data_IF_951809323879
#
_entry.id   IF_951809323879
#
_cell.length_a   1.000
_cell.length_b   1.000
_cell.length_c   1.000
_cell.angle_alpha   90.00
_cell.angle_beta   90.00
_cell.angle_gamma   90.00
#
_symmetry.space_group_name_H-M   'P 1'
#
loop_
_entity.id
_entity.type
_entity.pdbx_description
1 polymer ?
#
# COMPACT_ATOMS: atom_id res chain seq x y z
N UNK A 1 -2.63 -3.90 -10.64
CA UNK A 1 -1.08 -3.82 -9.70
C UNK A 1 -0.93 -4.12 -8.33
N UNK A 2 -1.91 -4.06 -7.33
CA UNK A 2 -1.37 -4.78 -6.16
C UNK A 2 -3.25 -5.01 -6.41
N UNK A 3 -3.31 -6.49 -5.73
CA UNK A 3 -4.59 -6.56 -4.99
C UNK A 3 -4.54 -7.86 -3.75
N UNK A 4 -5.42 -7.28 -2.69
CA UNK A 4 -5.55 -7.75 -1.50
C UNK A 4 -6.81 -8.68 -1.27
N UNK A 5 -6.76 -9.73 -1.24
CA UNK A 5 -7.97 -10.76 -0.69
C UNK A 5 -7.75 -11.07 0.60
N UNK A 6 -8.74 -11.34 1.46
CA UNK A 6 -9.42 -11.79 2.74
C UNK A 6 -10.16 -12.88 2.72
N UNK A 7 -9.80 -14.18 2.92
CA UNK A 7 -10.88 -14.63 3.20
C UNK A 7 -10.62 -15.28 4.96
N UNK A 8 -12.05 -16.45 5.16
CA UNK A 8 -12.99 -16.48 6.61
C UNK A 8 -13.49 -17.90 6.28
N UNK A 9 -13.62 -18.94 7.11
CA UNK A 9 -14.11 -19.62 7.17
C UNK A 9 -14.32 -20.32 8.32
N UNK A 10 -15.68 -20.94 8.70
CA UNK A 10 -15.38 -21.93 9.94
C UNK A 10 -15.54 -20.39 11.17
N UNK A 11 -16.25 -19.06 11.19
CA UNK A 11 -16.29 -18.35 12.17
C UNK A 11 -17.76 -18.49 12.73
N UNK A 12 -18.66 -18.97 12.40
CA UNK A 12 -19.97 -18.95 12.46
C UNK A 12 -20.56 -19.13 13.78
N UNK A 13 -19.54 -20.02 14.78
CA UNK A 13 -19.77 -20.33 15.73
C UNK A 13 -19.35 -19.21 17.19
N UNK A 14 -18.44 -18.35 16.83
CA UNK A 14 -18.29 -17.59 17.63
C UNK A 14 -19.08 -15.93 17.33
N UNK A 15 -20.29 -16.18 16.39
CA UNK A 15 -20.47 -14.26 16.21
C UNK A 15 -22.44 -15.05 16.57
N UNK A 16 -22.95 -16.58 16.59
CA UNK A 16 -24.22 -16.54 17.33
C UNK A 16 -24.66 -16.69 18.24
N UNK A 17 -25.49 -15.64 18.45
CA UNK A 17 -26.51 -15.91 19.97
C UNK A 17 -27.70 -16.29 19.66
N UNK A 18 -28.09 -17.12 18.78
CA UNK A 18 -29.15 -17.41 18.44
C UNK A 18 -29.26 -19.16 18.20
N UNK A 19 -30.41 -19.55 18.49
CA UNK A 19 -30.74 -20.97 18.28
C UNK A 19 -31.13 -21.84 16.86
N UNK A 20 -30.28 -20.84 15.72
CA UNK A 20 -30.62 -21.78 14.52
C UNK A 20 -29.70 -23.31 14.78
N UNK A 21 -29.45 -24.31 15.18
CA UNK A 21 -29.09 -25.06 14.94
C UNK A 21 -29.07 -26.01 13.69
N UNK A 22 -29.47 -25.76 12.38
CA UNK A 22 -29.31 -26.23 11.17
C UNK A 22 -28.44 -25.48 10.78
N UNK A 23 -27.48 -26.60 10.52
CA UNK A 23 -26.07 -26.53 9.81
C UNK A 23 -24.99 -25.45 10.38
N UNK A 24 -24.96 -26.19 11.59
CA UNK A 24 -23.59 -25.68 12.23
C UNK A 24 -22.37 -26.72 11.03
N UNK A 25 -22.10 -26.05 10.34
CA UNK A 25 -20.74 -26.76 9.78
C UNK A 25 -19.29 -26.76 10.56
N UNK A 26 -19.28 -27.95 10.71
CA UNK A 26 -17.97 -28.15 12.08
C UNK A 26 -16.50 -28.08 11.00
N UNK A 27 -16.25 -27.27 10.32
CA UNK A 27 -15.35 -26.37 9.28
C UNK A 27 -15.09 -26.05 10.19
N UNK A 28 -13.35 -26.34 10.60
CA UNK A 28 -12.42 -25.62 11.38
C UNK A 28 -12.16 -24.19 10.87
N UNK A 29 -12.18 -23.12 11.63
CA UNK A 29 -11.69 -21.98 11.31
C UNK A 29 -10.70 -21.76 10.97
N UNK A 30 -10.61 -21.35 10.12
CA UNK A 30 -9.47 -20.52 8.88
C UNK A 30 -9.96 -18.93 8.61
N UNK A 31 -8.84 -18.48 8.67
CA UNK A 31 -8.45 -17.13 7.97
C UNK A 31 -7.18 -17.08 7.24
N UNK A 32 -6.97 -16.41 6.38
CA UNK A 32 -6.02 -15.80 5.47
C UNK A 32 -6.11 -14.79 4.96
N UNK A 33 -5.26 -14.47 4.04
CA UNK A 33 -5.24 -12.97 3.02
C UNK A 33 -4.03 -13.92 1.31
N UNK A 34 -4.61 -13.32 0.36
CA UNK A 34 -4.16 -13.23 -0.51
C UNK A 34 -3.63 -12.33 -1.65
N UNK A 35 -2.54 -12.26 -1.74
CA UNK A 35 -1.24 -11.03 -2.24
C UNK A 35 -1.47 -11.20 -3.44
N UNK A 36 -1.65 -10.22 -4.76
CA UNK A 36 -0.93 -10.53 -5.72
C UNK A 36 -0.45 -9.15 -6.42
N UNK A 37 0.51 -9.32 -7.09
CA UNK A 37 1.57 -8.12 -6.79
C UNK A 37 2.66 -8.11 -7.82
N UNK A 38 2.12 -7.06 -9.26
CA UNK A 38 2.38 -6.45 -10.38
C UNK A 38 2.05 -8.46 -11.18
N UNK A 39 0.51 -8.55 -10.96
CA UNK A 39 0.13 -9.59 -11.89
C UNK A 39 0.88 -11.35 -11.07
N UNK A 40 1.61 -11.10 -10.51
CA UNK A 40 2.03 -12.51 -9.92
C UNK A 40 1.58 -12.80 -8.62
N UNK A 41 0.85 -13.66 -8.66
CA UNK A 41 0.16 -14.12 -7.14
C UNK A 41 1.03 -14.98 -6.15
N UNK A 42 1.09 -14.27 -4.69
CA UNK A 42 1.90 -14.93 -3.76
C UNK A 42 1.41 -15.67 -3.37
N UNK A 43 1.88 -16.83 -2.43
CA UNK A 43 1.40 -17.69 -1.55
C UNK A 43 0.50 -17.50 -0.27
N UNK A 44 -1.29 -17.96 -0.53
CA UNK A 44 -1.52 -17.37 0.17
C UNK A 44 -1.21 -17.27 2.06
N UNK A 45 -1.00 -16.35 2.76
CA UNK A 45 -0.60 -16.48 4.01
C UNK A 45 -1.84 -16.50 5.12
N UNK A 46 -1.16 -17.74 5.69
CA UNK A 46 -2.77 -18.18 6.64
C UNK A 46 -2.47 -17.53 7.85
N UNK A 47 -3.70 -16.58 8.76
CA UNK A 47 -3.45 -16.06 9.78
C UNK A 47 -3.55 -17.11 10.91
N UNK A 48 -4.90 -18.17 11.14
CA UNK A 48 -5.18 -19.41 11.70
C UNK A 48 -5.19 -20.25 10.99
N UNK A 49 -5.48 -21.48 11.49
CA UNK A 49 -5.85 -22.89 10.96
C UNK A 49 -6.44 -23.74 11.94
N UNK A 50 -7.71 -23.24 12.41
CA UNK A 50 -8.28 -24.25 13.19
C UNK A 50 -8.56 -23.44 14.86
N UNK A 51 -9.91 -23.71 15.26
CA UNK A 51 -10.21 -23.42 16.73
C UNK A 51 -9.87 -22.38 17.84
N UNK A 52 -8.64 -23.74 17.89
CA UNK A 52 -7.79 -23.84 19.22
C UNK A 52 -6.33 -22.62 18.55
N UNK A 53 -6.18 -22.09 17.28
CA UNK A 53 -4.85 -21.62 17.07
C UNK A 53 -5.59 -19.81 17.18
N UNK A 54 -6.52 -19.91 16.76
CA UNK A 54 -7.56 -18.91 16.58
C UNK A 54 -7.77 -18.33 18.28
N UNK A 55 -7.82 -18.84 18.68
CA UNK A 55 -8.19 -18.78 20.40
C UNK A 55 -6.89 -18.52 21.14
N UNK A 56 -5.90 -19.02 20.47
CA UNK A 56 -4.58 -18.43 20.89
C UNK A 56 -4.05 -17.35 20.62
N UNK A 57 -4.35 -16.68 19.62
CA UNK A 57 -4.17 -15.79 19.11
C UNK A 57 -4.97 -14.01 20.16
N UNK A 58 -6.06 -14.90 20.23
CA UNK A 58 -6.92 -13.61 20.99
C UNK A 58 -6.99 -13.73 22.81
N UNK A 59 -6.52 -14.69 23.55
CA UNK A 59 -5.83 -15.05 24.87
C UNK A 59 -4.69 -14.40 24.89
N UNK A 60 -3.55 -14.62 23.71
CA UNK A 60 -2.12 -14.10 24.06
C UNK A 60 -2.25 -12.52 24.02
N UNK A 61 -3.34 -12.00 23.00
CA UNK A 61 -3.58 -10.91 22.20
C UNK A 61 -2.51 -10.78 21.91
N UNK A 62 -2.15 -11.62 20.84
CA UNK A 62 -1.02 -11.21 19.63
C UNK A 62 -1.91 -10.92 18.32
N UNK A 63 -2.61 -10.60 18.39
CA UNK A 63 -3.44 -10.30 17.41
C UNK A 63 -3.60 -8.31 17.42
N UNK A 64 -3.44 -8.22 18.41
CA UNK A 64 -4.01 -6.89 18.96
C UNK A 64 -2.65 -5.48 18.43
N UNK A 65 -1.26 -6.09 18.04
CA UNK A 65 -0.02 -5.44 17.87
C UNK A 65 -0.10 -5.82 16.31
N UNK A 66 0.06 -4.81 15.71
CA UNK A 66 0.41 -4.28 14.12
C UNK A 66 1.82 -5.49 13.34
N UNK A 67 1.76 -6.03 13.06
CA UNK A 67 2.13 -7.46 12.31
C UNK A 67 2.18 -6.96 11.11
N UNK A 68 3.55 -6.77 10.54
CA UNK A 68 3.86 -6.49 8.66
C UNK A 68 3.38 -8.07 8.20
N UNK A 69 2.41 -7.63 7.26
CA UNK A 69 2.05 -8.76 6.10
C UNK A 69 2.75 -9.05 4.87
N UNK A 70 2.84 -7.99 4.41
CA UNK A 70 4.25 -7.81 2.95
C UNK A 70 4.95 -6.32 2.89
N UNK A 71 6.50 -6.73 2.70
CA UNK A 71 7.35 -5.58 2.83
C UNK A 71 8.18 -6.04 1.67
N UNK A 72 8.47 -5.46 0.92
CA UNK A 72 8.97 -5.46 -0.62
C UNK A 72 8.90 -3.72 -0.77
N UNK A 73 10.57 -4.37 -2.09
CA UNK A 73 10.77 -2.78 -3.04
C UNK A 73 10.55 -3.94 -4.22
N UNK A 74 10.03 -2.85 -5.22
CA UNK A 74 10.15 -3.97 -6.65
C UNK A 74 10.27 -2.62 -7.50
N UNK A 75 10.84 -2.73 -8.52
CA UNK A 75 11.11 -2.09 -9.90
C UNK A 75 9.94 -1.97 -10.45
N UNK A 76 9.62 -0.79 -10.98
CA UNK A 76 8.68 -0.42 -11.76
C UNK A 76 9.19 -0.24 -12.90
N UNK A 77 10.40 0.54 -13.47
CA UNK A 77 10.86 1.19 -14.55
C UNK A 77 12.66 1.10 -14.74
N UNK A 78 12.58 -0.09 -15.83
CA UNK A 78 14.50 0.26 -15.84
C UNK A 78 14.66 0.23 -16.65
N UNK A 79 14.92 0.75 -17.80
CA UNK A 79 15.48 1.55 -19.58
C UNK A 79 16.52 2.56 -19.48
N UNK A 80 17.09 1.90 -20.54
CA UNK A 80 18.09 2.58 -20.88
C UNK A 80 18.23 2.54 -22.19
N UNK A 81 18.34 4.26 -22.80
CA UNK A 81 18.17 3.62 -24.30
C UNK A 81 19.17 4.80 -24.63
N UNK A 82 19.77 4.58 -25.81
CA UNK A 82 20.68 5.19 -26.85
C UNK A 82 20.54 5.79 -28.24
N UNK A 83 20.56 6.90 -28.49
CA UNK A 83 19.59 7.49 -29.58
C UNK A 83 21.13 8.38 -30.44
N UNK A 84 20.75 7.65 -31.34
CA UNK A 84 21.86 8.80 -32.33
C UNK A 84 21.13 9.40 -33.13
N UNK A 85 21.54 10.73 -32.93
CA UNK A 85 20.74 12.23 -33.76
C UNK A 85 21.32 12.44 -34.77
N UNK A 86 20.51 12.78 -35.58
CA UNK A 86 21.23 13.32 -36.90
C UNK A 86 22.13 14.39 -36.84
N UNK A 87 22.21 14.85 -35.73
CA UNK A 87 23.81 16.26 -35.98
C UNK A 87 25.06 15.29 -35.37
N UNK A 88 25.10 13.82 -35.25
CA UNK A 88 25.88 13.32 -35.18
C UNK A 88 26.14 12.87 -33.19
N UNK A 89 25.57 13.68 -32.76
CA UNK A 89 25.18 13.62 -31.27
C UNK A 89 24.63 12.06 -30.86
N UNK A 90 25.41 11.80 -29.65
CA UNK A 90 24.63 10.76 -28.70
C UNK A 90 23.50 11.18 -27.54
N UNK A 91 22.45 10.91 -27.81
CA UNK A 91 21.53 10.69 -26.45
C UNK A 91 21.40 9.71 -26.00
N UNK A 92 21.85 9.73 -24.37
CA UNK A 92 21.53 8.59 -23.30
C UNK A 92 20.20 8.72 -22.46
N UNK A 93 19.71 7.86 -22.30
CA UNK A 93 18.01 8.28 -21.34
C UNK A 93 18.13 7.28 -20.79
N UNK A 94 17.99 7.37 -19.72
CA UNK A 94 18.26 6.41 -18.73
C UNK A 94 16.70 6.89 -17.26
N UNK A 95 16.04 6.28 -17.05
CA UNK A 95 14.72 6.00 -16.39
C UNK A 95 15.18 4.80 -15.20
N UNK A 96 14.69 4.78 -13.87
CA UNK A 96 14.55 3.77 -13.23
C UNK A 96 13.39 4.75 -11.95
N UNK A 97 12.25 3.39 -11.96
CA UNK A 97 11.68 3.73 -11.38
C UNK A 97 11.53 2.43 -10.36
N UNK A 98 10.98 2.62 -8.99
CA UNK A 98 10.75 2.03 -7.72
C UNK A 98 9.84 2.22 -7.23
N UNK A 99 9.22 1.03 -6.38
CA UNK A 99 7.95 1.06 -5.99
C UNK A 99 8.60 0.38 -4.61
N UNK A 100 8.15 1.03 -3.53
CA UNK A 100 8.70 0.53 -1.50
C UNK A 100 7.18 0.03 -1.42
N UNK A 101 6.82 -0.94 -0.95
CA UNK A 101 4.91 -1.38 0.08
C UNK A 101 5.28 -1.87 1.24
N UNK A 102 4.99 -1.56 2.28
CA UNK A 102 4.80 -2.27 3.80
C UNK A 102 3.27 -2.03 3.55
N UNK A 103 3.12 -3.37 4.37
CA UNK A 103 1.60 -3.69 4.32
C UNK A 103 1.47 -4.37 5.67
N UNK A 104 0.89 -3.69 7.03
CA UNK A 104 0.62 -4.23 8.35
C UNK A 104 -0.80 -3.82 8.86
N UNK A 105 -1.14 -5.33 9.42
CA UNK A 105 -2.57 -5.57 9.96
C UNK A 105 -2.34 -5.91 11.23
N UNK A 106 -3.70 -4.97 11.80
CA UNK A 106 -3.76 -5.22 13.22
C UNK A 106 -5.16 -5.31 13.52
N UNK A 107 -5.48 -6.91 14.73
CA UNK A 107 -7.17 -7.32 14.66
C UNK A 107 -7.38 -7.00 16.14
N UNK A 108 -8.42 -6.21 17.01
CA UNK A 108 -8.79 -6.25 17.89
C UNK A 108 -10.07 -6.76 18.05
N UNK A 109 -10.38 -8.24 18.42
CA UNK A 109 -11.85 -8.98 19.14
C UNK A 109 -11.89 -8.95 20.67
N UNK A 110 -12.84 -8.56 21.23
CA UNK A 110 -13.31 -8.28 22.13
C UNK A 110 -14.71 -9.37 21.98
N UNK A 111 -15.23 -10.97 22.58
CA UNK A 111 -15.81 -11.39 22.75
C UNK A 111 -16.98 -10.78 23.72
N UNK A 112 -16.48 -10.44 25.03
CA UNK A 112 -17.53 -10.26 26.33
C UNK A 112 -17.82 -8.26 25.90
N UNK A 113 -17.54 -7.64 25.25
CA UNK A 113 -17.79 -6.08 24.34
C UNK A 113 -18.24 -6.61 23.41
N UNK A 114 -18.95 -7.82 22.56
CA UNK A 114 -19.34 -8.52 21.17
C UNK A 114 -19.10 -7.01 20.15
N UNK A 115 -17.54 -6.79 20.05
CA UNK A 115 -16.87 -5.88 19.13
C UNK A 115 -15.96 -6.42 18.68
N UNK A 116 -15.42 -6.31 17.08
CA UNK A 116 -13.95 -6.33 16.41
C UNK A 116 -13.76 -5.16 15.80
N UNK A 117 -12.66 -4.62 15.64
CA UNK A 117 -11.73 -3.93 15.35
C UNK A 117 -10.92 -4.38 14.36
N UNK A 118 -10.66 -3.84 13.18
CA UNK A 118 -9.56 -3.88 12.32
C UNK A 118 -8.63 -2.65 11.62
N UNK A 119 -7.62 -2.76 11.57
CA UNK A 119 -6.88 -1.61 10.56
C UNK A 119 -5.59 -2.55 10.13
N UNK A 120 -5.72 -2.27 8.70
CA UNK A 120 -4.94 -1.80 7.84
C UNK A 120 -3.74 -1.31 7.21
N UNK A 121 -3.01 -0.66 7.26
CA UNK A 121 -2.23 0.15 7.11
C UNK A 121 -1.32 -0.16 6.15
N UNK A 122 -1.21 0.53 4.93
CA UNK A 122 -0.41 0.44 4.07
C UNK A 122 0.03 2.05 3.20
N UNK A 123 1.77 1.48 4.67
CA UNK A 123 2.62 2.41 3.76
C UNK A 123 3.18 2.48 2.18
N UNK A 124 3.23 3.82 0.81
CA UNK A 124 3.91 3.23 -0.09
C UNK A 124 4.80 4.06 -0.35
N UNK A 125 5.75 3.66 -0.49
CA UNK A 125 6.99 4.96 -1.24
C UNK A 125 7.46 4.82 -2.62
N UNK A 126 7.17 5.66 -3.87
CA UNK A 126 7.37 6.02 -4.95
C UNK A 126 9.09 6.74 -5.17
N UNK A 127 9.70 6.40 -5.95
CA UNK A 127 10.62 7.20 -6.50
C UNK A 127 11.02 6.90 -7.95
N UNK A 128 11.06 7.85 -8.51
CA UNK A 128 10.98 7.97 -9.98
C UNK A 128 12.76 8.87 -10.23
N UNK A 129 13.76 7.95 -10.86
CA UNK A 129 14.84 8.85 -11.03
C UNK A 129 15.15 8.76 -12.90
N UNK A 130 15.63 9.65 -13.45
CA UNK A 130 15.99 9.28 -14.68
C UNK A 130 17.40 10.87 -14.78
N UNK A 131 17.81 10.19 -16.15
CA UNK A 131 19.02 10.85 -16.40
C UNK A 131 18.37 11.37 -17.95
N UNK A 132 19.06 12.36 -18.54
CA UNK A 132 19.37 12.66 -20.02
C UNK A 132 20.57 12.84 -20.78
N UNK A 133 21.73 12.35 -21.18
CA UNK A 133 22.96 12.92 -21.01
C UNK A 133 23.07 13.17 -22.85
N UNK A 134 23.30 14.55 -22.81
CA UNK A 134 23.70 14.92 -24.40
C UNK A 134 24.99 15.26 -24.51
N UNK A 135 25.99 14.08 -25.54
CA UNK A 135 27.36 14.70 -25.39
C UNK A 135 27.58 14.22 -27.03
N UNK A 136 28.37 16.00 -27.44
CA UNK A 136 29.03 15.81 -28.40
C UNK A 136 30.86 16.40 -28.15
N UNK A 137 31.49 16.42 -29.26
CA UNK A 137 32.51 16.94 -28.97
C UNK A 137 33.13 18.88 -28.55
N UNK A 138 31.96 19.11 -27.92
CA UNK A 138 32.04 20.74 -27.80
C UNK A 138 31.25 20.89 -26.52
N UNK A 139 29.97 19.99 -26.12
CA UNK A 139 29.32 20.15 -25.43
C UNK A 139 28.76 18.94 -24.71
N UNK A 140 28.64 18.81 -23.54
CA UNK A 140 28.19 17.84 -22.64
C UNK A 140 26.83 18.36 -21.72
N UNK A 141 25.96 17.89 -22.13
CA UNK A 141 24.80 18.44 -21.22
C UNK A 141 23.93 17.07 -20.43
N UNK A 142 23.81 17.14 -19.19
CA UNK A 142 23.29 16.03 -18.68
C UNK A 142 22.05 17.25 -17.73
N UNK A 143 20.77 16.41 -17.68
CA UNK A 143 19.65 16.59 -17.37
C UNK A 143 19.26 15.89 -16.20
N UNK A 144 19.57 15.74 -15.06
CA UNK A 144 19.17 14.55 -13.73
C UNK A 144 17.61 15.31 -13.00
N UNK A 145 16.38 14.11 -12.91
CA UNK A 145 15.08 14.15 -12.41
C UNK A 145 15.40 13.23 -11.58
N UNK A 146 14.54 13.65 -10.88
CA UNK A 146 14.35 13.00 -9.47
C UNK A 146 13.10 13.29 -8.91
N UNK A 147 12.04 12.27 -8.50
CA UNK A 147 10.89 12.14 -8.26
C UNK A 147 10.01 11.34 -7.01
N UNK A 148 9.85 11.82 -5.79
CA UNK A 148 9.29 11.11 -5.13
C UNK A 148 8.15 11.44 -4.10
N UNK A 149 7.73 10.32 -3.93
CA UNK A 149 5.88 10.59 -3.21
C UNK A 149 5.70 9.56 -2.11
N UNK A 150 5.09 9.86 -0.88
CA UNK A 150 5.13 8.87 0.11
C UNK A 150 3.40 8.65 0.50
N UNK A 151 2.56 7.68 0.02
CA UNK A 151 1.04 7.52 -0.10
C UNK A 151 0.79 6.87 1.03
N UNK A 152 0.13 7.20 2.27
CA UNK A 152 -0.36 6.34 3.00
C UNK A 152 -1.82 5.70 2.63
N UNK A 153 -2.15 4.31 2.65
CA UNK A 153 -3.88 4.48 3.04
C UNK A 153 -4.23 3.14 4.32
N UNK A 154 -4.91 3.67 4.46
CA UNK A 154 -5.40 3.21 6.05
C UNK A 154 -6.97 2.77 5.39
N UNK A 155 -7.17 0.97 5.78
CA UNK A 155 -8.64 0.51 5.84
C UNK A 155 -8.56 0.00 7.32
N UNK A 156 -9.68 0.91 7.76
CA UNK A 156 -10.15 0.46 9.20
C UNK A 156 -11.75 -0.11 8.93
N UNK A 157 -11.80 -1.36 10.01
CA UNK A 157 -12.97 -1.88 9.96
C UNK A 157 -13.52 -2.01 11.34
N UNK A 158 -14.60 -1.77 11.74
CA UNK A 158 -15.84 -1.30 12.98
C UNK A 158 -16.64 -2.51 12.57
N UNK A 159 -16.91 -3.56 13.88
CA UNK A 159 -17.61 -4.48 13.69
C UNK A 159 -18.28 -4.77 14.92
N UNK A 160 -19.55 -4.56 15.12
CA UNK A 160 -20.55 -5.13 16.08
C UNK A 160 -21.03 -5.97 16.20
N UNK A 161 -21.15 -7.06 16.94
CA UNK A 161 -22.05 -7.64 16.52
C UNK A 161 -23.21 -8.34 18.50
N UNK A 162 -22.72 -7.03 18.83
CA UNK A 162 -24.12 -7.22 20.30
C UNK A 162 -25.73 -7.65 20.28
N UNK A 163 -26.09 -6.88 18.79
CA UNK A 163 -28.02 -7.30 19.08
C UNK A 163 -27.54 -7.58 17.38
N UNK A 164 -27.97 -6.27 16.41
CA UNK A 164 -27.59 -6.60 14.53
C UNK A 164 -26.42 -6.25 14.70
N UNK A 165 -25.67 -7.06 13.76
CA UNK A 165 -24.08 -7.46 13.01
C UNK A 165 -24.25 -6.21 11.83
N UNK A 166 -22.99 -5.32 12.76
CA UNK A 166 -23.17 -3.90 11.63
C UNK A 166 -21.82 -3.70 11.67
N UNK A 167 -21.22 -3.68 10.05
CA UNK A 167 -20.16 -3.62 9.94
C UNK A 167 -19.78 -2.31 9.38
N UNK A 168 -18.77 -1.16 9.82
CA UNK A 168 -18.47 0.04 9.30
C UNK A 168 -17.11 -0.20 8.38
N UNK A 169 -16.84 0.17 7.15
CA UNK A 169 -15.43 0.07 6.72
C UNK A 169 -15.34 2.00 6.54
N UNK A 170 -14.03 1.62 6.21
CA UNK A 170 -13.61 3.19 6.07
C UNK A 170 -12.24 3.49 5.53
N UNK A 171 -11.81 3.74 4.17
CA UNK A 171 -10.75 3.55 3.36
C UNK A 171 -10.27 5.01 3.41
N UNK A 172 -9.15 5.65 4.10
CA UNK A 172 -8.33 6.94 4.17
C UNK A 172 -7.21 6.61 3.53
N UNK A 173 -7.25 7.76 2.71
CA UNK A 173 -5.73 8.36 2.16
C UNK A 173 -5.48 9.23 2.78
N UNK A 174 -3.95 9.37 3.44
CA UNK A 174 -3.08 10.13 4.59
C UNK A 174 -3.07 11.43 3.11
N UNK A 175 -2.62 12.74 4.02
CA UNK A 175 -2.12 13.92 3.18
C UNK A 175 -0.58 13.12 2.61
N UNK A 176 -0.24 13.39 1.63
CA UNK A 176 1.14 13.28 1.12
C UNK A 176 1.91 14.27 0.16
N UNK A 177 3.48 14.04 0.43
CA UNK A 177 3.87 15.47 -0.40
C UNK A 177 4.81 14.48 -1.43
N UNK A 178 4.62 15.46 -2.97
CA UNK A 178 5.27 14.86 -4.02
C UNK A 178 6.18 16.00 -3.80
N UNK A 179 7.70 15.42 -4.19
CA UNK A 179 9.20 16.14 -4.07
C UNK A 179 9.79 15.25 -5.34
N UNK A 180 9.98 17.13 -6.55
CA UNK A 180 10.91 17.06 -7.72
C UNK A 180 11.96 17.61 -7.64
N UNK A 181 13.31 17.00 -8.26
CA UNK A 181 14.42 17.91 -8.17
C UNK A 181 14.43 17.51 -9.29
N UNK A 182 15.27 18.84 -10.01
CA UNK A 182 16.12 18.78 -11.23
C UNK A 182 17.06 19.16 -10.76
N UNK A 183 18.55 18.49 -12.14
CA UNK A 183 19.91 19.37 -11.83
C UNK A 183 19.96 19.08 -13.42
N UNK A 184 19.93 20.42 -13.85
CA UNK A 184 20.87 21.08 -15.28
C UNK A 184 22.02 21.30 -15.20
N UNK A 185 22.80 20.26 -15.80
CA UNK A 185 24.64 20.33 -15.88
C UNK A 185 24.69 20.45 -17.48
N UNK A 186 25.63 22.07 -17.86
CA UNK A 186 26.46 22.19 -18.96
C UNK A 186 28.01 21.85 -18.58
N UNK A 187 28.88 21.52 -19.66
CA UNK A 187 30.25 21.66 -19.70
C UNK A 187 30.51 21.52 -20.87
N UNK A 188 31.69 22.27 -20.95
CA UNK A 188 32.38 22.10 -22.09
C UNK A 188 33.78 21.51 -22.15
N UNK A 189 33.80 20.21 -23.04
CA UNK A 189 34.95 19.29 -22.88
C UNK A 189 36.24 19.88 -23.38
N UNK A 190 37.52 19.75 -22.52
CA UNK A 190 38.38 20.52 -22.48
C UNK A 190 39.06 22.55 -21.96
N UNK A 191 37.73 22.63 -21.28
CA UNK A 191 37.51 24.17 -20.77
C UNK A 191 37.25 23.85 -19.38
N UNK A 192 37.64 24.39 -18.15
CA UNK A 192 37.01 25.01 -16.87
C UNK A 192 35.38 25.08 -16.77
N UNK A 193 34.92 25.69 -17.97
CA UNK A 193 33.46 25.72 -17.83
C UNK A 193 32.75 24.36 -17.41
N UNK A 194 31.87 25.13 -16.07
CA UNK A 194 30.85 24.07 -15.79
C UNK A 194 30.00 25.31 -15.39
N UNK A 195 28.41 24.81 -15.54
CA UNK A 195 27.64 25.28 -14.68
C UNK A 195 26.70 24.40 -14.56
N UNK A 196 25.58 24.10 -13.88
CA UNK A 196 24.90 23.70 -12.62
C UNK A 196 23.64 24.15 -12.36
N UNK A 197 22.82 24.17 -12.93
CA UNK A 197 21.37 24.68 -12.39
C UNK A 197 20.37 23.94 -11.62
N UNK A 198 20.26 23.89 -10.51
CA UNK A 198 19.29 22.86 -9.42
C UNK A 198 17.60 23.46 -9.19
N UNK A 199 17.29 22.97 -9.16
CA UNK A 199 15.33 23.61 -9.18
C UNK A 199 15.01 22.15 -8.69
N UNK A 200 13.90 22.32 -7.69
CA UNK A 200 13.55 22.18 -6.80
C UNK A 200 11.79 22.30 -6.13
N UNK A 201 10.83 21.54 -6.46
CA UNK A 201 9.49 21.87 -5.81
C UNK A 201 8.96 20.85 -5.13
N UNK A 202 7.85 20.98 -4.16
CA UNK A 202 7.04 20.11 -3.35
C UNK A 202 5.86 20.51 -3.84
N UNK A 203 4.80 19.64 -3.84
CA UNK A 203 3.32 19.86 -3.91
C UNK A 203 2.83 18.87 -2.95
N UNK A 204 1.75 19.96 -2.34
CA UNK A 204 0.96 18.74 -1.23
C UNK A 204 0.01 18.19 -1.89
N UNK A 205 -0.34 16.64 -1.68
CA UNK A 205 -1.24 16.29 -2.14
C UNK A 205 -2.15 16.10 -1.07
N UNK A 206 -3.41 16.46 -1.14
CA UNK A 206 -4.48 16.05 -0.18
C UNK A 206 -5.14 14.86 0.38
N UNK A 207 -5.50 14.80 1.60
CA UNK A 207 -5.60 13.03 1.56
C UNK A 207 -7.29 13.45 1.75
N UNK A 208 -8.10 12.07 1.53
CA UNK A 208 -9.35 11.78 1.35
C UNK A 208 -9.48 10.55 1.74
N UNK A 209 -11.03 10.47 2.31
CA UNK A 209 -11.68 9.23 2.08
C UNK A 209 -12.48 8.96 1.35
N UNK A 210 -12.19 7.91 0.73
CA UNK A 210 -12.61 7.27 -0.25
C UNK A 210 -14.52 6.59 0.01
N UNK A 211 -15.42 7.19 -0.49
CA UNK A 211 -16.66 6.39 -0.38
C UNK A 211 -16.89 4.97 -0.66
N UNK A 212 -17.35 4.11 -0.34
CA UNK A 212 -17.64 2.67 -0.88
C UNK A 212 -18.93 2.44 -1.02
N UNK A 213 -19.81 1.44 -0.68
CA UNK A 213 -21.22 1.64 -0.74
C UNK A 213 -21.94 2.30 0.24
N UNK A 214 -23.20 2.81 -0.42
CA UNK A 214 -24.29 2.93 0.52
C UNK A 214 -24.57 2.58 1.82
N UNK A 215 -24.89 1.11 1.46
CA UNK A 215 -24.99 -0.04 2.59
C UNK A 215 -23.85 0.02 3.76
N UNK A 216 -22.74 0.58 3.31
CA UNK A 216 -21.74 0.60 3.96
C UNK A 216 -21.99 2.11 4.81
N UNK A 217 -22.17 2.67 4.15
CA UNK A 217 -22.22 4.39 4.60
C UNK A 217 -23.55 4.26 5.31
N UNK A 218 -24.62 3.84 5.64
CA UNK A 218 -25.69 3.47 6.81
C UNK A 218 -25.30 2.28 7.82
N UNK A 219 -24.16 1.33 7.60
CA UNK A 219 -23.76 1.02 8.82
C UNK A 219 -23.01 2.01 10.02
N UNK A 220 -22.12 2.35 8.90
CA UNK A 220 -21.24 3.77 9.32
C UNK A 220 -21.96 4.06 10.59
N UNK A 221 -22.73 4.93 9.76
CA UNK A 221 -24.17 5.87 10.66
C UNK A 221 -24.39 5.39 12.01
N UNK A 222 -24.89 4.12 11.95
CA UNK A 222 -25.61 3.33 13.27
C UNK A 222 -24.44 3.19 14.21
N UNK A 223 -23.13 2.40 13.59
CA UNK A 223 -21.99 2.73 14.79
C UNK A 223 -21.57 4.11 15.01
N UNK A 224 -21.65 5.14 14.68
CA UNK A 224 -21.06 6.16 14.98
C UNK A 224 -22.00 7.04 15.60
N UNK A 225 -23.35 6.99 15.61
CA UNK A 225 -24.63 7.37 17.20
C UNK A 225 -24.84 6.53 18.18
N UNK A 226 -23.79 5.25 18.08
CA UNK A 226 -23.85 4.38 19.66
C UNK A 226 -23.28 5.12 20.41
#
# INVERSE_FOLDING_TARGET
>A
MFTLGLFAGGMSSFVSSGDDEENEDDSDAIAGMELTVQGSVLRPLVFFDGKGELMGHVWSGTASQPTPAYQATTLLQDNEERYALQNGATLQLSTLGAISIDLNGQVTMSIWGRNAQSKVEQNTGIALQGSLLLQTSFVKLSVEFDVNQEPQLHLSSDLDFSSDTSLCMKLMQSDSVLNKRTVKTVSVPGSKFRKVQTTSSSRKIAGLTHALNQKNNDMCSKIAKS
#
